data_IF_814630975199
#
_entry.id   IF_814630975199
#
_cell.length_a   1.000
_cell.length_b   1.000
_cell.length_c   1.000
_cell.angle_alpha   90.00
_cell.angle_beta   90.00
_cell.angle_gamma   90.00
#
_symmetry.space_group_name_H-M   'P 1'
#
loop_
_entity.id
_entity.type
_entity.pdbx_description
1 polymer ?
#
# COMPACT_ATOMS: atom_id res chain seq x y z
N UNK A 1 -12.73 6.69 -6.49
CA UNK A 1 -11.79 7.40 -6.01
C UNK A 1 -11.30 8.71 -6.92
N UNK A 2 -11.85 8.80 -8.11
CA UNK A 2 -11.45 9.85 -9.44
C UNK A 2 -12.36 10.67 -9.15
N UNK A 3 -13.96 10.95 -8.75
CA UNK A 3 -15.24 11.47 -8.06
C UNK A 3 -14.63 12.41 -6.84
N UNK A 4 -13.94 11.57 -5.89
CA UNK A 4 -13.76 12.37 -4.81
C UNK A 4 -12.48 13.35 -4.71
N UNK A 5 -11.42 12.90 -6.12
CA UNK A 5 -10.45 13.86 -6.25
C UNK A 5 -11.17 14.98 -6.98
N UNK A 6 -12.03 14.82 -8.20
CA UNK A 6 -12.90 15.61 -8.82
C UNK A 6 -13.36 16.58 -8.03
N UNK A 7 -14.13 16.41 -6.54
CA UNK A 7 -14.36 17.12 -5.34
C UNK A 7 -13.71 17.70 -4.66
N UNK A 8 -12.21 17.70 -4.71
CA UNK A 8 -11.18 18.22 -4.03
C UNK A 8 -11.18 17.07 -2.20
N UNK A 9 -11.97 16.40 -2.63
CA UNK A 9 -11.79 15.61 -0.91
C UNK A 9 -10.80 14.70 -0.79
N UNK A 10 -9.89 14.52 -2.40
CA UNK A 10 -8.67 13.97 -2.24
C UNK A 10 -7.65 14.49 -2.58
N UNK A 11 -6.67 14.83 -2.31
CA UNK A 11 -5.12 15.32 -3.00
C UNK A 11 -4.24 14.72 -3.29
N UNK A 12 -3.59 14.47 -4.73
CA UNK A 12 -2.58 13.58 -4.58
C UNK A 12 -1.06 14.19 -4.37
N UNK A 13 -0.22 13.45 -4.55
CA UNK A 13 1.15 13.87 -5.18
C UNK A 13 1.45 14.21 -6.56
N UNK A 14 2.09 15.48 -6.79
CA UNK A 14 2.43 15.86 -7.75
C UNK A 14 3.65 15.48 -8.08
N UNK A 15 4.27 14.61 -8.99
CA UNK A 15 5.15 13.68 -9.37
C UNK A 15 5.93 14.15 -10.45
N UNK A 16 7.09 14.17 -10.99
CA UNK A 16 8.23 14.70 -11.63
C UNK A 16 8.04 16.11 -12.94
N UNK A 17 8.73 16.20 -13.83
CA UNK A 17 8.50 17.60 -13.97
C UNK A 17 7.27 18.10 -15.10
N UNK A 18 6.71 16.91 -15.61
CA UNK A 18 5.56 17.36 -16.08
C UNK A 18 4.36 17.43 -15.01
N UNK A 19 4.63 17.48 -13.54
CA UNK A 19 3.52 17.90 -12.25
C UNK A 19 2.49 16.41 -12.65
N UNK A 20 2.62 15.13 -12.91
CA UNK A 20 1.32 14.49 -12.69
C UNK A 20 1.02 13.66 -11.56
N UNK A 21 0.01 13.95 -11.23
CA UNK A 21 -0.93 13.85 -9.78
C UNK A 21 -1.17 12.19 -9.82
N UNK A 22 -0.96 11.84 -8.66
CA UNK A 22 -1.01 10.57 -8.27
C UNK A 22 -1.17 10.21 -6.89
N UNK A 23 -2.46 9.88 -6.86
CA UNK A 23 -3.31 10.22 -5.82
C UNK A 23 -3.33 8.67 -4.90
N UNK A 24 -3.56 7.45 -5.65
CA UNK A 24 -2.93 6.05 -5.48
C UNK A 24 -3.13 5.16 -6.77
N UNK A 25 -2.36 3.76 -5.76
CA UNK A 25 -2.06 2.79 -6.40
C UNK A 25 -2.46 1.50 -6.32
N UNK A 26 -3.65 0.93 -7.11
CA UNK A 26 -4.26 -0.38 -7.12
C UNK A 26 -3.67 -1.44 -7.81
N UNK A 27 -4.16 -2.35 -7.42
CA UNK A 27 -4.02 -3.96 -7.98
C UNK A 27 -4.94 -4.70 -7.04
N UNK A 28 -5.41 -5.65 -7.36
CA UNK A 28 -6.97 -6.09 -6.96
C UNK A 28 -7.36 -5.73 -5.78
N UNK A 29 -7.16 -6.32 -4.41
CA UNK A 29 -7.07 -6.07 -3.05
C UNK A 29 -5.98 -5.03 -2.32
N UNK A 30 -4.88 -4.98 -2.74
CA UNK A 30 -4.10 -3.94 -2.49
C UNK A 30 -4.00 -2.61 -2.91
N UNK A 31 -4.32 -1.61 -2.57
CA UNK A 31 -4.37 -0.51 -2.37
C UNK A 31 -3.15 1.03 -1.72
N UNK A 32 -2.79 1.29 -2.55
CA UNK A 32 -1.69 2.04 -1.73
C UNK A 32 -2.60 4.10 -1.79
N UNK A 33 -2.70 4.51 -1.09
CA UNK A 33 -3.03 6.12 -1.04
C UNK A 33 -1.92 7.05 -1.22
N UNK A 34 -2.03 7.95 -1.96
CA UNK A 34 -0.66 9.31 -1.36
C UNK A 34 -1.71 10.26 -0.93
N UNK A 35 -1.42 10.94 0.28
CA UNK A 35 -2.18 11.77 0.66
C UNK A 35 -0.98 12.75 1.00
N UNK A 36 -1.56 14.89 1.09
CA UNK A 36 -1.19 15.06 1.82
C UNK A 36 -1.31 15.09 3.27
N UNK A 37 -0.47 15.48 4.14
CA UNK A 37 -0.03 15.68 5.28
C UNK A 37 -1.51 16.78 6.12
N UNK A 38 -2.51 16.37 5.98
CA UNK A 38 -3.88 16.90 5.78
C UNK A 38 -4.73 16.22 6.55
N UNK A 39 -5.22 16.53 8.11
CA UNK A 39 -5.84 15.34 9.16
C UNK A 39 -7.13 15.19 8.54
N UNK A 40 -8.13 16.54 7.63
CA UNK A 40 -9.32 16.45 7.08
C UNK A 40 -9.55 15.27 5.97
N UNK A 41 -8.45 15.87 4.69
CA UNK A 41 -7.93 14.49 3.72
C UNK A 41 -7.97 13.45 3.88
N UNK A 42 -7.19 12.85 5.53
CA UNK A 42 -7.12 11.74 5.87
C UNK A 42 -8.44 11.10 6.35
N UNK A 43 -8.94 11.88 7.07
CA UNK A 43 -10.67 11.35 7.72
C UNK A 43 -11.78 11.12 6.44
N UNK A 44 -11.54 12.22 5.54
CA UNK A 44 -12.55 11.71 4.21
C UNK A 44 -12.04 10.85 3.60
N UNK A 45 -10.98 10.38 3.15
CA UNK A 45 -10.57 8.94 2.77
C UNK A 45 -11.02 7.82 3.88
N UNK A 46 -11.08 7.28 5.01
CA UNK A 46 -11.26 6.79 5.64
C UNK A 46 -12.87 6.80 5.74
N UNK A 47 -14.03 7.99 6.11
CA UNK A 47 -14.95 8.04 5.74
C UNK A 47 -15.09 7.46 4.28
N UNK A 48 -15.06 7.54 3.14
CA UNK A 48 -15.21 6.85 1.47
C UNK A 48 -14.36 5.60 2.00
N UNK A 49 -13.44 5.23 2.33
CA UNK A 49 -13.69 3.75 2.28
C UNK A 49 -14.84 2.90 3.30
N UNK A 50 -15.20 3.19 4.09
CA UNK A 50 -15.72 2.89 4.93
C UNK A 50 -17.30 2.59 4.71
N UNK A 51 -17.48 3.80 3.81
CA UNK A 51 -18.95 3.82 3.06
C UNK A 51 -18.67 2.85 1.91
N UNK A 52 -17.55 2.88 1.49
CA UNK A 52 -17.91 1.67 -0.01
C UNK A 52 -17.59 0.36 0.56
N UNK A 53 -17.15 0.27 1.37
CA UNK A 53 -17.06 -1.52 2.34
C UNK A 53 -18.70 -1.68 3.19
N UNK A 54 -19.19 -0.53 3.18
CA UNK A 54 -20.63 -0.59 3.53
C UNK A 54 -21.62 -1.22 2.78
N UNK A 55 -21.48 -0.48 1.90
CA UNK A 55 -22.55 -0.68 0.43
C UNK A 55 -22.16 -2.19 -0.09
N UNK A 56 -21.06 -2.23 0.08
CA UNK A 56 -20.66 -3.70 -0.65
C UNK A 56 -20.47 -4.77 0.49
N UNK A 57 -20.85 -4.68 1.48
CA UNK A 57 -20.51 -5.71 2.52
C UNK A 57 -19.17 -6.38 2.27
N UNK A 58 -18.03 -5.21 2.11
CA UNK A 58 -16.58 -5.66 2.54
C UNK A 58 -16.24 -5.19 3.74
N UNK A 59 -14.93 -5.50 4.57
CA UNK A 59 -14.70 -4.90 5.34
C UNK A 59 -13.45 -4.32 5.49
N UNK A 60 -12.71 -3.09 6.07
CA UNK A 60 -11.07 -2.50 5.79
C UNK A 60 -10.54 -3.26 6.62
N UNK A 61 -9.41 -4.44 6.40
CA UNK A 61 -8.75 -5.46 6.89
C UNK A 61 -7.27 -4.46 7.49
N UNK A 62 -7.81 -3.89 8.96
CA UNK A 62 -7.35 -3.28 9.67
C UNK A 62 -5.54 -3.86 10.35
N UNK A 63 -5.51 -4.57 10.21
CA UNK A 63 -4.17 -5.37 10.19
C UNK A 63 -3.29 -5.55 9.71
N UNK A 64 -3.32 -5.16 8.25
CA UNK A 64 -3.08 -4.90 7.32
C UNK A 64 -2.65 -4.15 6.79
N UNK A 65 -3.48 -2.73 6.86
CA UNK A 65 -3.28 -1.49 6.57
C UNK A 65 -2.05 -1.00 7.36
N UNK A 66 -1.42 0.00 7.00
CA UNK A 66 -0.30 0.71 7.96
C UNK A 66 -0.11 2.08 7.16
N UNK A 67 -0.11 3.15 8.02
CA UNK A 67 0.21 4.54 8.10
C UNK A 67 1.40 4.89 7.70
N UNK A 68 2.15 5.03 6.53
CA UNK A 68 3.72 5.58 6.78
C UNK A 68 4.03 7.06 6.08
N UNK A 69 4.70 7.90 6.42
CA UNK A 69 5.08 9.37 6.66
C UNK A 69 6.31 9.17 5.43
N UNK A 70 5.93 10.06 4.63
CA UNK A 70 7.34 10.95 4.16
C UNK A 70 7.54 11.92 4.75
N UNK A 71 9.27 12.38 5.24
CA UNK A 71 9.12 14.10 5.71
C UNK A 71 8.42 14.36 6.39
N UNK A 72 7.16 13.49 7.31
CA UNK A 72 6.21 13.87 7.83
C UNK A 72 6.33 13.84 9.79
N UNK A 73 5.45 14.88 10.48
CA UNK A 73 5.65 14.43 11.58
C UNK A 73 5.45 13.18 12.24
N UNK A 74 6.20 12.86 12.91
CA UNK A 74 5.91 11.51 13.87
C UNK A 74 4.74 11.62 14.70
N UNK A 75 4.68 12.75 15.88
CA UNK A 75 3.79 12.60 16.67
C UNK A 75 2.17 12.97 15.51
N UNK A 76 2.07 13.01 15.12
CA UNK A 76 0.74 13.60 14.17
C UNK A 76 0.53 12.13 13.44
N UNK A 77 1.83 11.43 12.97
CA UNK A 77 1.68 9.83 12.18
C UNK A 77 1.14 8.67 13.44
N UNK A 78 1.60 8.78 14.62
CA UNK A 78 1.43 7.89 15.39
C UNK A 78 -0.39 7.86 15.99
N UNK A 79 -0.86 9.71 15.81
CA UNK A 79 -1.89 10.15 16.25
C UNK A 79 -3.08 9.46 15.36
N UNK A 80 -2.69 9.52 14.03
CA UNK A 80 -3.78 9.25 13.18
C UNK A 80 -3.79 7.53 12.96
N UNK A 81 -2.44 7.24 13.10
CA UNK A 81 -2.25 5.35 13.16
C UNK A 81 -3.47 4.81 14.15
N UNK A 82 -3.13 5.64 15.62
CA UNK A 82 -4.35 4.92 16.06
C UNK A 82 -5.81 5.16 15.93
N UNK A 83 -5.95 6.51 15.28
CA UNK A 83 -7.12 6.73 14.97
C UNK A 83 -7.76 6.17 13.91
N UNK A 84 -6.93 5.31 12.99
CA UNK A 84 -7.09 4.41 11.84
C UNK A 84 -7.83 3.10 12.31
N UNK A 85 -6.77 2.77 13.14
CA UNK A 85 -6.75 1.70 14.27
C UNK A 85 -5.84 0.78 13.49
N UNK A 86 -4.54 1.04 13.03
CA UNK A 86 -3.65 0.58 11.54
C UNK A 86 -1.86 0.75 12.61
N UNK A 87 -1.72 0.44 12.04
CA UNK A 87 0.00 -0.14 12.40
C UNK A 87 0.50 1.20 11.86
N UNK A 88 1.66 1.95 12.53
CA UNK A 88 2.51 2.68 12.12
C UNK A 88 3.86 2.14 11.35
N UNK A 89 3.58 2.38 9.45
CA UNK A 89 4.39 1.82 8.36
C UNK A 89 5.72 2.10 8.67
N UNK A 90 6.99 1.89 8.33
CA UNK A 90 7.82 1.88 7.94
C UNK A 90 8.82 2.12 6.32
N UNK A 91 9.76 2.88 6.30
CA UNK A 91 10.25 2.95 4.70
C UNK A 91 11.27 1.60 4.50
N UNK A 92 11.85 0.56 3.97
CA UNK A 92 10.56 1.01 2.53
C UNK A 92 9.46 -0.13 2.88
N UNK A 93 8.41 0.49 2.26
CA UNK A 93 6.73 -0.36 2.29
C UNK A 93 6.85 -1.59 1.69
N UNK A 94 6.40 -2.70 2.15
CA UNK A 94 6.07 -3.65 1.12
C UNK A 94 4.94 -3.47 0.28
N UNK A 95 4.88 -3.48 -1.02
CA UNK A 95 3.84 -3.57 -2.41
C UNK A 95 4.25 -5.05 -3.19
N UNK A 96 3.37 -5.75 -3.77
CA UNK A 96 3.05 -6.51 -4.31
C UNK A 96 4.00 -7.48 -4.07
N UNK A 97 5.16 -7.44 -2.72
CA UNK A 97 6.15 -8.58 -2.53
C UNK A 97 7.31 -7.64 -3.14
N UNK A 98 7.58 -6.64 -3.52
CA UNK A 98 8.58 -5.71 -3.36
C UNK A 98 8.95 -4.90 -2.50
N UNK A 99 9.66 -4.53 -1.96
CA UNK A 99 10.50 -2.92 -1.40
C UNK A 99 9.51 -1.75 -2.61
N UNK A 100 9.04 -0.62 -1.82
CA UNK A 100 8.43 0.33 -2.95
C UNK A 100 9.10 1.16 -1.71
N UNK A 101 9.77 2.24 -3.13
CA UNK A 101 11.01 3.08 -1.73
C UNK A 101 12.32 3.09 -1.93
N UNK A 102 12.98 1.47 -2.12
CA UNK A 102 14.25 1.17 -1.89
C UNK A 102 14.58 1.40 -4.08
N UNK A 103 15.49 0.95 -3.69
CA UNK A 103 16.64 1.55 -5.45
C UNK A 103 16.34 0.63 -6.37
N UNK A 104 15.43 0.26 -7.33
CA UNK A 104 14.96 -0.38 -8.51
C UNK A 104 16.39 -1.23 -9.37
N UNK A 105 17.38 -0.28 -8.93
CA UNK A 105 18.83 -0.69 -9.81
C UNK A 105 19.32 -1.71 -8.85
N UNK A 106 18.75 -1.91 -7.87
CA UNK A 106 20.43 -2.89 -6.72
C UNK A 106 19.44 -3.79 -7.38
N UNK A 107 20.66 -4.88 -6.79
CA UNK A 107 20.33 -6.10 -7.47
C UNK A 107 19.58 -6.71 -6.55
N UNK A 108 20.07 -6.56 -4.93
CA UNK A 108 19.45 -6.30 -3.51
C UNK A 108 18.27 -6.33 -3.31
N UNK A 109 17.38 -5.35 -4.20
CA UNK A 109 15.91 -4.77 -4.56
C UNK A 109 14.92 -6.08 -4.74
N UNK A 110 15.64 -6.87 -5.82
CA UNK A 110 14.69 -8.35 -6.47
C UNK A 110 15.16 -9.72 -5.83
N UNK A 111 15.85 -9.75 -4.50
CA UNK A 111 16.40 -10.77 -3.73
C UNK A 111 14.95 -11.36 -2.84
N UNK A 112 13.96 -10.30 -3.14
CA UNK A 112 12.55 -10.96 -2.63
C UNK A 112 11.46 -11.96 -3.72
N UNK A 113 11.68 -11.39 -4.92
CA UNK A 113 11.15 -11.75 -5.97
C UNK A 113 11.67 -13.31 -6.33
N UNK A 114 13.45 -13.02 -6.62
CA UNK A 114 13.90 -14.50 -6.61
C UNK A 114 13.64 -15.39 -5.32
N UNK A 115 13.74 -15.24 -4.17
CA UNK A 115 13.72 -15.98 -3.19
C UNK A 115 12.20 -16.57 -3.28
N UNK A 116 11.37 -16.04 -4.29
CA UNK A 116 9.91 -16.52 -4.14
C UNK A 116 10.11 -16.89 -5.44
N UNK A 117 10.30 -17.13 -6.29
CA UNK A 117 10.22 -18.00 -7.41
C UNK A 117 10.96 -19.17 -7.14
N UNK A 118 12.36 -19.52 -6.48
CA UNK A 118 13.39 -20.54 -5.93
C UNK A 118 12.14 -21.16 -5.14
N UNK A 119 11.36 -20.78 -4.18
CA UNK A 119 10.59 -21.57 -3.45
C UNK A 119 9.69 -22.17 -4.17
N UNK A 120 9.04 -21.81 -4.95
CA UNK A 120 8.13 -22.33 -6.16
C UNK A 120 8.59 -23.33 -6.72
N UNK A 121 9.59 -23.03 -7.23
CA UNK A 121 10.51 -24.08 -8.13
C UNK A 121 10.70 -25.54 -7.19
N UNK A 122 11.74 -25.26 -6.42
CA UNK A 122 11.62 -26.49 -5.12
C UNK A 122 10.43 -27.26 -5.35
N UNK A 123 9.21 -26.26 -4.08
CA UNK A 123 7.99 -27.44 -4.17
C UNK A 123 7.50 -28.16 -5.69
N UNK A 124 7.75 -27.53 -6.71
CA UNK A 124 6.92 -28.04 -7.70
C UNK A 124 7.98 -29.13 -8.17
N UNK A 125 9.23 -29.53 -8.00
CA UNK A 125 10.09 -30.61 -8.11
C UNK A 125 9.87 -31.52 -6.98
N UNK A 126 9.98 -31.10 -5.59
CA UNK A 126 9.71 -32.13 -4.36
C UNK A 126 8.21 -32.73 -4.92
N UNK A 127 7.05 -31.94 -5.31
CA UNK A 127 5.51 -32.28 -5.67
C UNK A 127 5.93 -33.91 -7.04
N UNK A 128 6.59 -33.37 -7.81
CA UNK A 128 6.71 -34.28 -9.15
C UNK A 128 7.98 -35.90 -8.59
N UNK A 129 8.86 -35.49 -7.87
CA UNK A 129 9.68 -36.46 -6.92
C UNK A 129 8.47 -37.56 -6.20
N UNK A 130 7.53 -36.84 -5.49
CA UNK A 130 6.37 -37.87 -4.91
C UNK A 130 5.33 -38.47 -6.00
N UNK A 131 5.08 -37.98 -7.05
CA UNK A 131 4.09 -38.09 -7.81
C UNK A 131 5.06 -39.28 -8.90
N UNK A 132 6.02 -39.90 -8.77
CA UNK A 132 6.88 -40.56 -9.05
C UNK A 132 7.68 -41.45 -8.67
N UNK A 133 7.27 -41.69 -7.00
CA UNK A 133 7.13 -42.68 -6.39
C UNK A 133 5.78 -43.45 -6.44
#
# INVERSE_FOLDING_TARGET
MEKAQENHLIKGLCIGQERVEISHLQFADDTIFFLAEDEEVWNNLLEVLNLFCTILGLKINKAKCSLAGINSDCEKLIRMADYWGCEVGSWPIKYLGLPLGDRPRALMFWDPAVEKMEKKTSKLEEGLLIQMR
#
